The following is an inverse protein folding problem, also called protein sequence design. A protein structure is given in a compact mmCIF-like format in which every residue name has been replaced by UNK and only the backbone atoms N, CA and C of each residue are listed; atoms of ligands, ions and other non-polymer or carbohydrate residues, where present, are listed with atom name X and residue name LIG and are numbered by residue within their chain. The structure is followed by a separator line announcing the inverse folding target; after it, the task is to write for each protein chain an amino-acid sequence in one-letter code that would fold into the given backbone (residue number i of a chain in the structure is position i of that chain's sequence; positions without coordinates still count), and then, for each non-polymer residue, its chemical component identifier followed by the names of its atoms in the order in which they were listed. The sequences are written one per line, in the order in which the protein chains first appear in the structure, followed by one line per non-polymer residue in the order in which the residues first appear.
data_IF_414374007558
#
_entry.id   IF_414374007558
#
_cell.length_a   1.000
_cell.length_b   1.000
_cell.length_c   1.000
_cell.angle_alpha   90.00
_cell.angle_beta   90.00
_cell.angle_gamma   90.00
#
_symmetry.space_group_name_H-M   'P 1'
#
loop_
_entity.id
_entity.type
_entity.pdbx_description
1 polymer ?
#
# COMPACT_ATOMS: atom_id res chain seq x y z
N UNK A 1 -15.75 54.95 -58.18
CA UNK A 1 -15.26 53.02 -57.91
C UNK A 1 -14.98 52.72 -56.82
N UNK A 2 -16.04 52.16 -56.31
CA UNK A 2 -16.08 50.74 -54.89
C UNK A 2 -15.62 49.45 -55.24
N UNK A 3 -14.51 49.45 -54.68
CA UNK A 3 -14.04 47.90 -54.78
C UNK A 3 -14.44 46.94 -54.00
N UNK A 4 -15.51 46.23 -54.05
CA UNK A 4 -15.65 45.11 -52.98
C UNK A 4 -14.73 43.97 -53.03
N UNK A 5 -14.28 44.62 -51.81
CA UNK A 5 -13.46 42.96 -51.05
C UNK A 5 -14.67 41.50 -50.87
N UNK A 6 -14.36 40.75 -51.96
CA UNK A 6 -14.92 39.36 -51.56
C UNK A 6 -14.49 38.81 -50.06
N UNK A 7 -15.05 38.52 -49.08
CA UNK A 7 -14.29 37.94 -47.82
C UNK A 7 -14.83 36.44 -48.43
N UNK A 8 -13.91 35.63 -48.60
CA UNK A 8 -13.63 33.85 -49.34
C UNK A 8 -14.13 33.62 -47.59
N UNK A 9 -15.31 32.81 -47.26
CA UNK A 9 -15.29 32.19 -46.17
C UNK A 9 -14.97 30.82 -46.78
N UNK A 10 -13.33 30.54 -45.79
CA UNK A 10 -13.00 29.42 -45.37
C UNK A 10 -13.80 28.31 -45.12
N UNK A 11 -13.73 27.53 -45.75
CA UNK A 11 -14.09 25.93 -45.86
C UNK A 11 -14.46 25.80 -44.34
N UNK A 12 -15.32 25.24 -43.31
CA UNK A 12 -15.35 24.76 -42.50
C UNK A 12 -15.58 23.39 -42.67
N UNK A 13 -14.04 22.96 -42.86
CA UNK A 13 -14.15 21.18 -42.85
C UNK A 13 -14.46 20.88 -41.88
N UNK A 14 -15.82 20.57 -42.11
CA UNK A 14 -16.60 19.31 -41.14
C UNK A 14 -15.77 18.04 -40.97
N UNK A 15 -15.00 17.34 -39.70
CA UNK A 15 -14.56 16.48 -39.30
C UNK A 15 -15.41 15.35 -40.76
N UNK A 16 -15.05 14.41 -41.36
CA UNK A 16 -15.33 13.74 -42.09
C UNK A 16 -15.41 12.38 -40.76
N UNK A 17 -16.40 11.35 -41.28
CA UNK A 17 -17.08 10.17 -40.78
C UNK A 17 -15.97 9.57 -40.37
N UNK A 18 -15.41 8.93 -41.50
CA UNK A 18 -14.15 7.88 -41.79
C UNK A 18 -13.03 8.71 -40.97
N UNK A 19 -12.86 9.66 -40.69
CA UNK A 19 -11.54 10.48 -39.88
C UNK A 19 -11.78 10.29 -38.28
N UNK A 20 -13.29 9.98 -37.62
CA UNK A 20 -13.91 9.93 -36.70
C UNK A 20 -13.32 8.06 -35.96
N UNK A 21 -14.03 7.50 -37.46
CA UNK A 21 -13.83 5.81 -36.71
C UNK A 21 -12.39 5.59 -36.81
N UNK A 22 -11.37 5.93 -37.85
CA UNK A 22 -9.81 5.95 -37.49
C UNK A 22 -9.68 6.33 -36.29
N UNK A 23 -9.46 7.18 -35.42
CA UNK A 23 -9.22 8.16 -34.46
C UNK A 23 -9.64 6.76 -33.18
N UNK A 24 -11.31 6.91 -33.37
CA UNK A 24 -11.39 5.62 -31.95
C UNK A 24 -11.02 4.13 -32.31
N UNK A 25 -11.03 3.70 -33.44
CA UNK A 25 -9.98 2.58 -33.93
C UNK A 25 -8.24 2.58 -33.21
N UNK A 26 -7.87 3.42 -33.49
CA UNK A 26 -6.93 4.09 -33.01
C UNK A 26 -6.36 3.49 -31.34
N UNK A 27 -7.51 4.80 -30.85
CA UNK A 27 -7.62 4.72 -29.26
C UNK A 27 -8.22 3.54 -28.82
N UNK A 28 -8.82 2.75 -29.52
CA UNK A 28 -9.17 1.39 -29.23
C UNK A 28 -8.02 0.34 -28.93
N UNK A 29 -6.68 0.00 -29.63
CA UNK A 29 -5.58 -0.33 -29.62
C UNK A 29 -4.92 -0.13 -28.42
N UNK A 30 -5.05 1.64 -28.52
CA UNK A 30 -3.82 2.22 -27.08
C UNK A 30 -4.09 1.75 -26.06
N UNK A 31 -5.56 1.28 -25.87
CA UNK A 31 -6.37 1.23 -24.67
C UNK A 31 -5.93 -0.14 -24.48
N UNK A 32 -6.45 -1.04 -25.42
CA UNK A 32 -6.16 -2.53 -24.95
C UNK A 32 -4.84 -3.11 -24.46
N UNK A 33 -3.68 -2.56 -25.39
CA UNK A 33 -2.25 -2.80 -24.91
C UNK A 33 -2.47 -1.78 -23.11
N UNK A 34 -2.90 -0.62 -22.92
CA UNK A 34 -2.82 0.28 -21.64
C UNK A 34 -3.16 -0.12 -20.32
N UNK A 35 -4.22 -1.15 -20.57
CA UNK A 35 -5.06 -1.22 -19.48
C UNK A 35 -4.44 -2.84 -18.93
N UNK A 36 -3.92 -3.76 -18.92
CA UNK A 36 -2.99 -4.31 -18.21
C UNK A 36 -1.68 -4.00 -17.77
N UNK A 37 -0.89 -3.42 -18.56
CA UNK A 37 0.20 -2.85 -17.58
C UNK A 37 -0.17 -1.88 -16.35
N UNK A 38 -1.48 -1.27 -16.77
CA UNK A 38 -1.99 -0.37 -15.72
C UNK A 38 -2.24 -0.99 -14.38
N UNK A 39 -3.10 -2.20 -14.60
CA UNK A 39 -3.74 -3.16 -13.44
C UNK A 39 -2.51 -3.53 -13.11
N UNK A 40 -1.19 -4.07 -13.64
CA UNK A 40 -0.36 -4.74 -12.57
C UNK A 40 0.72 -3.99 -11.92
N UNK A 41 0.71 -2.37 -12.56
CA UNK A 41 1.15 -1.64 -11.77
C UNK A 41 0.41 -0.94 -10.82
N UNK A 42 -0.21 -0.74 -11.08
CA UNK A 42 -1.24 -0.70 -9.52
C UNK A 42 -1.44 -1.23 -8.71
N UNK A 43 -1.45 -2.83 -8.83
CA UNK A 43 -1.35 -4.21 -7.48
C UNK A 43 0.02 -3.87 -6.70
N UNK A 44 0.89 -3.54 -7.79
CA UNK A 44 2.89 -3.16 -7.09
C UNK A 44 2.49 -1.94 -5.78
N UNK A 45 1.68 -0.77 -6.33
CA UNK A 45 1.74 0.53 -5.83
C UNK A 45 1.31 0.04 -4.59
N UNK A 46 0.40 -0.71 -4.56
CA UNK A 46 -1.11 -1.32 -3.55
C UNK A 46 -0.16 -2.08 -2.40
N UNK A 47 0.91 -2.58 -2.91
CA UNK A 47 1.77 -3.75 -2.27
C UNK A 47 2.89 -2.85 -1.48
N UNK A 48 3.41 -2.35 -2.10
CA UNK A 48 4.77 -1.49 -1.49
C UNK A 48 3.56 -0.83 -0.39
N UNK A 49 2.75 0.54 -0.66
CA UNK A 49 1.84 1.74 0.28
C UNK A 49 1.51 0.46 1.16
N UNK A 50 0.88 -0.60 1.44
CA UNK A 50 0.61 -1.35 2.50
C UNK A 50 2.23 -1.77 3.37
N UNK A 51 3.21 -2.06 2.92
CA UNK A 51 4.70 -2.46 3.19
C UNK A 51 4.87 -1.41 3.86
N UNK A 52 4.74 -0.04 3.85
CA UNK A 52 5.21 0.91 4.30
C UNK A 52 4.42 1.07 5.48
N UNK A 53 3.13 1.16 5.48
CA UNK A 53 2.11 1.19 6.69
C UNK A 53 2.40 0.20 7.95
N UNK A 54 2.81 -0.82 7.58
CA UNK A 54 3.08 -1.89 8.13
C UNK A 54 4.89 -1.45 8.97
N UNK A 55 5.36 -1.43 8.11
CA UNK A 55 6.78 -1.07 8.74
C UNK A 55 6.79 0.56 9.91
N UNK A 56 5.49 1.73 9.46
CA UNK A 56 5.12 2.57 10.10
C UNK A 56 4.94 1.87 11.74
N UNK A 57 3.85 1.08 11.53
CA UNK A 57 3.26 0.21 12.80
C UNK A 57 4.43 -0.35 13.75
N UNK A 58 5.52 -1.11 12.83
CA UNK A 58 6.34 -1.65 13.56
C UNK A 58 6.85 -1.11 14.42
N UNK A 59 7.45 0.24 13.42
CA UNK A 59 8.17 1.41 13.87
C UNK A 59 7.93 2.02 15.10
N UNK A 60 6.28 2.20 15.07
CA UNK A 60 5.17 2.76 16.72
C UNK A 60 5.67 1.50 17.51
N UNK A 61 5.28 0.39 17.34
CA UNK A 61 5.61 -0.74 18.40
C UNK A 61 6.89 -0.93 18.95
N UNK A 62 7.87 -0.54 17.97
CA UNK A 62 9.30 0.06 19.26
C UNK A 62 9.51 0.93 20.23
N UNK A 63 8.55 1.93 19.14
CA UNK A 63 8.71 3.49 20.03
C UNK A 63 7.92 2.93 21.11
N UNK A 64 6.85 2.36 21.25
CA UNK A 64 6.09 2.00 22.69
C UNK A 64 7.14 1.49 23.72
N UNK A 65 7.59 0.08 23.12
CA UNK A 65 8.60 -0.31 23.63
C UNK A 65 9.87 0.59 24.96
N UNK A 66 10.07 1.22 23.56
CA UNK A 66 11.41 2.24 24.52
C UNK A 66 10.93 3.29 24.86
N UNK A 67 9.28 4.05 24.55
CA UNK A 67 8.79 5.22 25.66
C UNK A 67 8.33 4.67 27.20
N UNK A 68 8.00 3.21 26.85
CA UNK A 68 6.89 2.58 28.36
C UNK A 68 8.25 1.83 28.70
N UNK A 69 9.39 2.24 28.43
CA UNK A 69 10.65 0.82 29.07
C UNK A 69 9.75 -0.61 29.53
N UNK A 70 9.71 -1.17 28.74
CA UNK A 70 9.02 -2.42 28.36
C UNK A 70 8.91 -3.06 26.98
N UNK A 71 8.74 -4.34 27.15
CA UNK A 71 8.75 -5.13 26.19
C UNK A 71 6.89 -4.69 25.34
N UNK A 72 7.13 -4.97 23.99
CA UNK A 72 6.16 -4.59 23.17
C UNK A 72 6.23 -5.87 22.24
N UNK A 73 4.95 -6.48 22.11
CA UNK A 73 4.44 -7.96 21.18
C UNK A 73 4.11 -6.79 19.75
N UNK A 74 4.87 -7.24 18.85
CA UNK A 74 3.98 -6.60 17.40
C UNK A 74 2.96 -8.08 16.70
N UNK A 75 2.06 -8.26 17.30
CA UNK A 75 1.47 -9.76 16.43
C UNK A 75 0.19 -9.47 15.65
N UNK A 76 0.22 -10.53 14.69
CA UNK A 76 -1.02 -9.69 13.72
C UNK A 76 -1.71 -11.40 13.92
N UNK A 77 -2.90 -11.11 13.92
CA UNK A 77 -4.34 -12.07 13.84
C UNK A 77 -5.32 -11.91 12.84
N UNK A 78 -6.24 -12.51 12.84
CA UNK A 78 -7.51 -12.82 11.92
C UNK A 78 -7.95 -11.42 11.67
N UNK A 79 -8.08 -10.54 12.97
CA UNK A 79 -8.61 -9.39 13.24
C UNK A 79 -7.87 -8.11 12.65
N UNK A 80 -6.25 -8.23 12.34
CA UNK A 80 -5.25 -7.16 12.49
C UNK A 80 -4.22 -7.18 13.01
N UNK A 81 -3.48 -6.10 12.87
CA UNK A 81 -2.13 -5.72 13.75
C UNK A 81 -2.74 -5.57 15.25
N UNK A 82 -1.67 -5.91 16.42
CA UNK A 82 -1.95 -5.69 18.16
C UNK A 82 -0.93 -5.43 17.94
N UNK A 83 -0.51 -4.52 18.95
CA UNK A 83 0.63 -4.68 20.25
C UNK A 83 0.28 -5.52 21.45
N UNK A 84 1.38 -6.14 22.17
CA UNK A 84 0.63 -6.82 23.28
C UNK A 84 2.33 -6.39 24.18
N UNK A 85 1.77 -6.00 25.26
CA UNK A 85 2.29 -5.76 26.48
C UNK A 85 3.14 -6.78 27.20
N UNK A 86 4.46 -7.07 27.44
CA UNK A 86 5.39 -7.94 27.87
C UNK A 86 5.57 -9.16 26.70
N UNK A 87 4.76 -9.25 26.54
CA UNK A 87 4.72 -11.16 25.73
C UNK A 87 3.85 -11.01 24.73
N UNK A 88 3.27 -11.78 23.62
CA UNK A 88 2.43 -11.88 22.72
C UNK A 88 1.33 -12.37 23.35
N UNK A 89 1.61 -13.02 24.18
CA UNK A 89 -0.23 -13.85 25.48
C UNK A 89 -0.34 -12.40 26.36
N UNK A 90 0.58 -11.06 26.35
CA UNK A 90 0.19 -10.35 27.37
C UNK A 90 -0.96 -9.18 27.29
N UNK A 91 -1.22 -8.18 27.89
CA UNK A 91 -2.36 -7.45 27.31
C UNK A 91 -2.64 -6.67 25.85
N UNK A 92 -3.08 -6.54 25.88
CA UNK A 92 -3.84 -5.68 24.45
C UNK A 92 -3.07 -4.28 24.98
N UNK A 93 -2.42 -3.62 23.93
CA UNK A 93 -2.02 -2.45 24.19
C UNK A 93 -3.73 -1.11 23.13
N UNK A 94 -3.96 -0.51 24.08
CA UNK A 94 -5.46 0.22 23.49
C UNK A 94 -4.72 1.54 23.46
N UNK A 95 -4.42 2.55 22.01
CA UNK A 95 -4.09 3.60 22.48
C UNK A 95 -4.37 4.69 20.75
N UNK A 96 -3.75 5.49 20.32
CA UNK A 96 -3.80 6.18 19.39
C UNK A 96 -3.53 5.18 18.19
N UNK A 97 -4.16 5.47 17.21
CA UNK A 97 -3.76 4.57 16.24
C UNK A 97 -4.95 2.96 15.85
N UNK A 98 -5.52 2.43 17.68
CA UNK A 98 -6.07 1.70 17.61
C UNK A 98 -7.48 1.95 17.42
N UNK A 99 -8.09 0.23 17.14
CA UNK A 99 -9.80 0.35 17.96
C UNK A 99 -9.95 0.40 19.16
N UNK A 100 -11.20 0.48 19.70
CA UNK A 100 -10.68 0.19 21.01
C UNK A 100 -11.18 -1.18 21.65
N UNK A 101 -10.81 -2.13 20.25
CA UNK A 101 -10.41 -3.26 21.21
C UNK A 101 -8.87 -3.86 20.77
N UNK A 102 -8.36 -2.78 20.52
CA UNK A 102 -6.78 -2.56 21.04
C UNK A 102 -5.99 -2.98 18.89
N UNK A 103 -6.41 -3.23 18.47
CA UNK A 103 -6.10 -3.53 16.81
C UNK A 103 -6.33 -2.62 15.67
N UNK A 104 -4.85 -2.65 14.88
CA UNK A 104 -5.27 -1.48 13.80
C UNK A 104 -5.75 -2.61 12.52
N UNK A 105 -6.93 -2.20 11.91
CA UNK A 105 -7.25 -2.98 10.92
C UNK A 105 -6.88 -3.25 9.79
N UNK A 106 -6.23 -4.44 8.86
CA UNK A 106 -5.71 -4.53 7.96
C UNK A 106 -6.24 -3.72 6.96
N UNK A 107 -5.08 -3.42 5.82
CA UNK A 107 -5.84 -2.66 4.97
C UNK A 107 -6.37 -3.26 3.67
N UNK A 108 -7.54 -2.72 2.93
CA UNK A 108 -8.34 -2.99 2.20
C UNK A 108 -7.59 -4.22 1.00
N UNK A 109 -7.46 -4.90 0.32
CA UNK A 109 -6.99 -6.27 -0.55
C UNK A 109 -5.93 -6.53 0.16
N UNK A 110 -5.62 -6.33 1.19
CA UNK A 110 -4.36 -7.23 1.04
C UNK A 110 -4.86 -8.25 2.53
N UNK A 111 -4.06 -9.19 2.58
CA UNK A 111 -4.10 -10.14 3.85
C UNK A 111 -2.49 -10.06 4.20
N UNK A 112 -2.20 -10.67 5.47
CA UNK A 112 -0.99 -10.66 6.43
C UNK A 112 -0.76 -11.43 7.33
N UNK A 113 0.42 -12.09 7.38
CA UNK A 113 0.90 -13.40 7.83
C UNK A 113 2.67 -12.69 8.59
N UNK A 114 2.32 -13.62 9.98
CA UNK A 114 3.82 -13.59 10.44
C UNK A 114 3.96 -15.04 10.89
N UNK A 115 5.02 -14.99 11.04
CA UNK A 115 5.90 -17.00 11.23
C UNK A 115 6.18 -16.94 12.90
N UNK A 116 7.00 -15.95 13.22
CA UNK A 116 7.01 -15.56 14.74
C UNK A 116 6.79 -13.96 14.95
N UNK A 117 6.15 -13.26 15.91
CA UNK A 117 5.88 -11.98 16.07
C UNK A 117 7.56 -11.46 16.29
N UNK A 118 7.53 -10.20 16.19
CA UNK A 118 8.90 -9.32 17.12
C UNK A 118 8.43 -8.50 18.22
N UNK A 119 9.15 -8.97 19.36
CA UNK A 119 8.81 -8.54 20.42
C UNK A 119 9.96 -7.43 20.74
N UNK A 120 10.00 -6.30 20.37
CA UNK A 120 10.49 -4.96 20.80
C UNK A 120 10.58 -4.95 22.20
N UNK A 121 12.62 -4.96 22.94
CA UNK A 121 12.90 -4.38 24.11
C UNK A 121 12.69 -3.11 24.36
N UNK A 122 12.53 -2.44 25.37
CA UNK A 122 12.76 -1.44 26.45
C UNK A 122 14.35 -0.44 25.62
N UNK A 123 15.27 -1.20 24.24
CA UNK A 123 16.38 -0.54 23.68
C UNK A 123 16.05 -0.36 22.49
N UNK A 124 14.59 -1.02 21.94
CA UNK A 124 14.28 -0.47 20.58
C UNK A 124 14.94 -1.99 19.85
N UNK A 125 15.90 -3.18 20.44
CA UNK A 125 16.31 -4.42 19.62
C UNK A 125 14.74 -5.58 20.06
N UNK A 126 14.71 -6.18 18.39
CA UNK A 126 13.63 -7.16 18.76
C UNK A 126 14.61 -8.83 18.83
N UNK A 127 13.35 -9.42 19.44
CA UNK A 127 13.54 -10.81 19.71
C UNK A 127 13.06 -11.73 19.54
N UNK A 128 12.22 -12.60 18.43
CA UNK A 128 13.21 -12.95 17.65
C UNK A 128 13.02 -11.90 16.70
N UNK A 129 14.35 -12.09 15.45
CA UNK A 129 13.78 -10.85 14.52
C UNK A 129 12.71 -11.61 13.34
N UNK A 130 12.05 -10.93 12.57
CA UNK A 130 10.78 -11.47 12.47
C UNK A 130 10.34 -10.88 11.11
N UNK A 131 9.47 -11.61 10.03
CA UNK A 131 9.36 -11.44 8.31
C UNK A 131 7.64 -11.27 8.44
N UNK A 132 7.54 -10.03 8.00
CA UNK A 132 5.84 -10.10 8.02
C UNK A 132 5.63 -10.20 6.47
N UNK A 133 4.48 -10.87 6.38
CA UNK A 133 4.33 -11.18 5.08
C UNK A 133 2.92 -10.72 4.30
N UNK A 134 3.24 -9.65 3.55
CA UNK A 134 2.03 -9.12 2.71
C UNK A 134 1.39 -9.49 1.60
N UNK A 135 0.90 -9.66 1.59
CA UNK A 135 -0.21 -10.71 0.12
C UNK A 135 -1.42 -10.04 -0.48
N UNK A 136 -1.44 -9.66 -1.49
CA UNK A 136 -2.41 -8.95 -2.14
C UNK A 136 -3.61 -10.01 -2.41
N UNK A 137 -4.52 -10.21 -2.01
CA UNK A 137 -5.77 -10.85 -2.11
C UNK A 137 -6.15 -11.14 -3.62
N UNK A 138 -5.93 -10.42 -4.51
CA UNK A 138 -6.70 -10.85 -5.71
C UNK A 138 -5.62 -11.15 -6.46
N UNK A 139 -4.39 -11.55 -7.09
CA UNK A 139 -2.99 -11.25 -7.51
C UNK A 139 -1.79 -12.24 -6.95
N UNK A 140 -2.46 -13.06 -5.64
CA UNK A 140 -1.69 -13.26 -4.80
C UNK A 140 0.17 -13.06 -4.97
N UNK A 141 0.58 -11.64 -5.06
CA UNK A 141 1.64 -11.11 -5.15
C UNK A 141 1.95 -11.22 -3.68
N UNK A 142 3.10 -11.06 -3.18
CA UNK A 142 3.20 -10.61 -2.24
C UNK A 142 4.72 -9.60 -2.05
N UNK A 143 5.17 -9.45 -0.38
CA UNK A 143 5.59 -8.10 -0.36
C UNK A 143 5.92 -8.53 1.40
N UNK A 144 7.46 -8.43 1.46
CA UNK A 144 7.83 -8.64 3.23
C UNK A 144 8.58 -7.55 3.59
N UNK A 145 8.00 -7.60 4.90
CA UNK A 145 8.45 -6.60 5.65
C UNK A 145 9.52 -7.47 7.21
N UNK A 146 10.63 -6.88 6.70
CA UNK A 146 11.92 -7.61 7.88
C UNK A 146 12.00 -6.40 9.26
N UNK A 147 12.27 -7.58 10.09
CA UNK A 147 12.45 -6.53 11.52
C UNK A 147 13.90 -7.40 12.05
N UNK A 148 14.79 -7.03 12.07
CA UNK A 148 15.77 -7.31 12.31
C UNK A 148 16.38 -7.29 14.06
N UNK A 149 17.07 -8.41 14.49
CA UNK A 149 17.33 -8.15 15.71
C UNK A 149 17.91 -7.19 16.45
N UNK A 150 18.29 -5.61 15.83
CA UNK A 150 18.50 -5.03 16.09
C UNK A 150 17.64 -4.03 16.30
N UNK A 151 16.58 -4.11 15.47
CA UNK A 151 15.20 -3.97 15.46
C UNK A 151 14.82 -2.72 14.06
N UNK A 152 15.96 -2.90 13.64
CA UNK A 152 16.06 -2.16 12.28
C UNK A 152 14.61 -2.74 11.35
N UNK A 153 14.27 -1.99 10.84
CA UNK A 153 12.74 -2.14 9.85
C UNK A 153 13.12 -2.20 8.23
N UNK A 154 12.91 -3.19 7.70
CA UNK A 154 12.90 -2.74 5.97
C UNK A 154 12.18 -3.57 4.92
N UNK A 155 12.34 -2.85 4.21
CA UNK A 155 11.55 -3.41 3.13
C UNK A 155 12.03 -4.23 1.76
N UNK A 156 12.20 -5.19 1.39
CA UNK A 156 13.22 -5.58 -0.44
C UNK A 156 13.08 -4.03 -1.04
#
# INVERSE_FOLDING_TARGET
MAARRSWRAGGQGGFQLVELIVIVAIIGILIAISVPFLVTYMQAATLKGNAETVAAWLNQGRQLAIRGNQNICADIDGAGMHYHIANCAGTVWVGTGTTAAGYVPFPAGVTMSVGAPAIFNYLGAATPAATYTITHTASGRTITVTVSSTGRISIP
#
